data_IF_984516632520
#
_entry.id   IF_984516632520
#
_cell.length_a   1.000
_cell.length_b   1.000
_cell.length_c   1.000
_cell.angle_alpha   90.00
_cell.angle_beta   90.00
_cell.angle_gamma   90.00
#
_symmetry.space_group_name_H-M   'P 1'
#
loop_
_entity.id
_entity.type
_entity.pdbx_description
1 polymer ?
#
# COMPACT_ATOMS: atom_id res chain seq x y z
N UNK A 1 1.77 3.35 -15.81
CA UNK A 1 2.57 4.31 -15.82
C UNK A 1 4.00 3.77 -16.85
N UNK A 2 4.48 2.80 -16.99
CA UNK A 2 5.05 2.46 -18.23
C UNK A 2 4.70 2.68 -19.30
N UNK A 3 3.70 2.31 -19.89
CA UNK A 3 3.14 2.30 -21.30
C UNK A 3 3.16 4.18 -21.38
N UNK A 4 2.49 4.69 -20.46
CA UNK A 4 2.27 6.38 -20.86
C UNK A 4 4.02 6.75 -20.47
N UNK A 5 4.94 6.34 -20.45
CA UNK A 5 6.44 6.32 -20.33
C UNK A 5 6.65 6.18 -21.35
N UNK A 6 6.67 4.83 -22.12
CA UNK A 6 6.93 4.85 -23.11
C UNK A 6 6.30 5.43 -24.67
N UNK A 7 5.04 5.70 -24.41
CA UNK A 7 4.26 6.89 -25.10
C UNK A 7 4.13 7.75 -25.75
N UNK A 8 5.08 8.43 -24.65
CA UNK A 8 5.67 10.30 -24.87
C UNK A 8 6.63 10.19 -25.60
N UNK A 9 7.19 9.45 -26.03
CA UNK A 9 8.74 9.20 -26.79
C UNK A 9 9.52 10.18 -26.35
N UNK A 10 9.77 10.06 -25.37
CA UNK A 10 10.97 10.89 -24.61
C UNK A 10 11.34 9.98 -23.12
N UNK A 11 13.05 10.45 -23.48
CA UNK A 11 14.07 9.44 -22.60
C UNK A 11 14.07 9.69 -20.85
N UNK A 12 13.65 10.81 -20.67
CA UNK A 12 13.29 10.63 -19.28
C UNK A 12 12.04 10.12 -18.50
N UNK A 13 10.76 10.33 -19.19
CA UNK A 13 9.70 9.88 -19.51
C UNK A 13 9.79 8.33 -18.78
N UNK A 14 10.30 7.67 -19.99
CA UNK A 14 10.81 5.82 -20.07
C UNK A 14 11.44 5.62 -18.68
N UNK A 15 12.00 6.73 -18.23
CA UNK A 15 13.15 6.27 -17.42
C UNK A 15 11.93 6.39 -15.95
N UNK A 16 11.32 7.59 -15.93
CA UNK A 16 10.95 7.42 -14.73
C UNK A 16 9.28 6.35 -14.86
N UNK A 17 9.12 5.94 -15.75
CA UNK A 17 7.81 4.73 -15.88
C UNK A 17 8.71 3.62 -15.94
N UNK A 18 9.80 2.90 -15.91
CA UNK A 18 10.58 1.97 -15.51
C UNK A 18 10.95 1.74 -14.31
N UNK A 19 11.24 2.87 -13.30
CA UNK A 19 11.32 3.59 -11.57
C UNK A 19 10.31 3.36 -11.08
N UNK A 20 9.31 3.29 -11.60
CA UNK A 20 8.12 3.19 -11.26
C UNK A 20 7.64 1.59 -11.37
N UNK A 21 7.38 1.15 -12.18
CA UNK A 21 7.37 -0.65 -12.16
C UNK A 21 8.39 -1.22 -11.56
N UNK A 22 9.82 -1.04 -11.73
CA UNK A 22 10.54 -1.58 -10.85
C UNK A 22 10.15 -1.15 -9.05
N UNK A 23 10.17 -0.10 -8.67
CA UNK A 23 9.03 0.21 -7.34
C UNK A 23 8.05 -0.72 -7.11
N UNK A 24 7.04 -0.45 -7.90
CA UNK A 24 5.39 -1.55 -7.65
C UNK A 24 5.73 -3.07 -7.84
N UNK A 25 6.62 -3.70 -8.83
CA UNK A 25 7.08 -5.38 -8.32
C UNK A 25 8.03 -5.51 -7.16
N UNK A 26 9.00 -4.67 -6.70
CA UNK A 26 9.35 -4.58 -5.38
C UNK A 26 9.02 -5.07 -4.19
N UNK A 27 7.37 -4.12 -4.22
CA UNK A 27 6.53 -3.62 -2.41
C UNK A 27 5.35 -4.60 -2.70
N UNK A 28 5.09 -4.89 -4.06
CA UNK A 28 3.56 -5.57 -4.32
C UNK A 28 4.62 -7.03 -3.86
N UNK A 29 5.51 -7.39 -3.65
CA UNK A 29 5.99 -9.05 -2.91
C UNK A 29 5.67 -8.74 -1.76
N UNK A 30 6.33 -7.64 -1.36
CA UNK A 30 5.87 -8.01 0.59
C UNK A 30 4.19 -7.45 0.80
N UNK A 31 4.09 -6.34 0.22
CA UNK A 31 2.64 -6.66 0.16
C UNK A 31 1.08 -7.76 0.14
N UNK A 32 1.85 -8.85 -0.78
CA UNK A 32 1.20 -9.94 -1.05
C UNK A 32 1.61 -10.57 -0.02
N UNK A 33 3.08 -10.83 0.53
CA UNK A 33 3.18 -11.74 1.65
C UNK A 33 2.99 -11.47 3.01
N UNK A 34 2.56 -10.19 3.05
CA UNK A 34 1.75 -9.62 4.68
C UNK A 34 0.48 -9.87 4.63
N UNK A 35 -0.24 -10.02 3.76
CA UNK A 35 -1.17 -10.40 3.28
C UNK A 35 -2.28 -11.73 3.10
N UNK A 36 -0.90 -12.32 2.99
CA UNK A 36 -0.74 -14.31 3.16
C UNK A 36 -0.76 -14.11 4.36
N UNK A 37 -0.36 -13.50 5.35
CA UNK A 37 0.18 -13.77 6.73
C UNK A 37 -1.35 -13.90 7.26
N UNK A 38 -2.16 -12.61 6.96
CA UNK A 38 -3.40 -12.75 7.59
C UNK A 38 -4.68 -13.70 7.01
N UNK A 39 -4.52 -14.53 5.80
CA UNK A 39 -5.09 -15.57 4.97
C UNK A 39 -4.63 -16.74 5.78
N UNK A 40 -3.44 -17.12 6.25
CA UNK A 40 -3.63 -18.56 7.15
C UNK A 40 -3.66 -18.47 7.99
N UNK A 41 -3.78 -16.88 8.71
CA UNK A 41 -5.09 -17.02 9.87
C UNK A 41 -6.45 -17.13 9.81
N UNK A 42 -6.66 -16.63 9.14
CA UNK A 42 -8.00 -16.88 8.35
C UNK A 42 -8.74 -18.17 8.26
N UNK A 43 -7.75 -18.77 7.52
CA UNK A 43 -8.16 -20.14 6.43
C UNK A 43 -8.83 -20.08 5.45
N UNK A 44 -9.71 -18.58 5.08
CA UNK A 44 -10.16 -18.59 3.64
C UNK A 44 -9.60 -16.84 3.24
N UNK A 45 -9.68 -17.20 1.71
CA UNK A 45 -9.53 -15.91 0.56
C UNK A 45 -10.33 -14.74 0.87
N UNK A 46 -11.66 -15.35 1.08
CA UNK A 46 -13.00 -14.20 1.15
C UNK A 46 -12.63 -13.14 2.82
N UNK A 47 -13.09 -11.61 1.71
CA UNK A 47 -12.88 -10.91 2.39
C UNK A 47 -14.13 -10.64 3.50
N UNK A 48 -15.33 -11.06 3.24
CA UNK A 48 -15.86 -10.99 4.43
C UNK A 48 -15.86 -11.64 5.54
N UNK A 49 -14.96 -13.40 5.43
CA UNK A 49 -14.83 -14.17 6.36
C UNK A 49 -13.79 -13.47 7.36
N UNK A 50 -12.62 -12.99 6.30
CA UNK A 50 -11.33 -12.45 7.38
C UNK A 50 -11.95 -11.32 7.75
N UNK A 51 -13.33 -10.27 7.65
CA UNK A 51 -13.79 -9.70 8.65
C UNK A 51 -14.30 -10.36 9.72
N UNK A 52 -15.08 -11.50 9.56
CA UNK A 52 -16.11 -12.38 10.23
C UNK A 52 -14.86 -12.68 11.61
N UNK A 53 -14.02 -13.37 11.34
CA UNK A 53 -12.75 -14.15 12.04
C UNK A 53 -12.63 -12.87 12.97
N UNK A 54 -12.03 -11.49 12.65
CA UNK A 54 -11.61 -10.31 13.20
C UNK A 54 -13.25 -10.00 14.14
N UNK A 55 -13.83 -10.48 14.98
CA UNK A 55 -15.18 -10.35 15.52
C UNK A 55 -14.81 -9.80 16.93
N UNK A 56 -14.08 -10.75 17.70
CA UNK A 56 -13.68 -10.30 18.95
C UNK A 56 -12.56 -9.15 19.24
N UNK A 57 -11.19 -9.43 18.09
CA UNK A 57 -10.23 -8.78 18.39
C UNK A 57 -10.18 -8.55 17.08
N UNK A 58 -9.34 -6.85 16.56
CA UNK A 58 -8.98 -6.83 15.34
C UNK A 58 -7.15 -7.71 15.11
N UNK A 59 -7.28 -8.06 14.09
CA UNK A 59 -5.83 -8.33 13.37
C UNK A 59 -4.78 -7.65 13.78
N UNK A 60 -5.16 -6.24 13.88
CA UNK A 60 -3.88 -5.36 14.00
C UNK A 60 -3.00 -5.87 15.55
N UNK A 61 -3.92 -5.89 16.53
CA UNK A 61 -2.96 -6.80 18.05
C UNK A 61 -2.78 -8.39 17.84
N UNK A 62 -2.97 -8.99 16.80
CA UNK A 62 -2.82 -10.61 16.45
C UNK A 62 -1.12 -10.49 15.92
N UNK A 63 -1.53 -9.76 14.77
CA UNK A 63 -0.65 -9.53 14.00
C UNK A 63 0.11 -7.76 13.62
N UNK A 64 0.96 -7.05 14.57
CA UNK A 64 1.06 -5.83 14.57
C UNK A 64 2.00 -5.54 13.30
N UNK A 65 3.16 -6.87 12.76
CA UNK A 65 4.51 -7.20 12.54
C UNK A 65 3.51 -6.95 10.71
N UNK A 66 2.52 -7.79 10.58
CA UNK A 66 2.11 -7.52 9.27
C UNK A 66 1.62 -6.39 8.50
N UNK A 67 0.76 -5.93 10.09
CA UNK A 67 0.49 -4.49 9.33
C UNK A 67 1.26 -3.23 9.45
N UNK A 68 2.42 -3.49 10.09
CA UNK A 68 3.19 -2.56 9.95
C UNK A 68 3.96 -2.96 8.29
N UNK A 69 3.88 -3.64 7.72
CA UNK A 69 4.59 -4.36 6.33
C UNK A 69 3.48 -4.24 5.18
N UNK A 70 2.44 -4.44 5.93
CA UNK A 70 1.48 -4.09 4.67
C UNK A 70 1.16 -2.65 4.27
N UNK A 71 1.23 -1.74 5.41
CA UNK A 71 0.70 -0.18 5.43
C UNK A 71 2.11 0.28 4.79
N UNK A 72 3.61 -0.03 5.20
CA UNK A 72 4.82 0.77 4.30
C UNK A 72 4.67 0.35 2.51
N UNK A 73 4.82 -1.00 2.84
CA UNK A 73 4.16 -1.53 1.24
C UNK A 73 3.31 -0.96 0.31
N UNK A 74 2.23 -0.58 1.25
CA UNK A 74 0.74 -0.19 0.50
C UNK A 74 0.95 1.28 0.47
N UNK A 75 1.90 2.73 0.86
CA UNK A 75 2.48 3.58 0.74
C UNK A 75 3.32 4.02 -0.23
N UNK A 76 4.25 2.83 -0.45
CA UNK A 76 5.05 2.72 -1.53
C UNK A 76 4.24 2.19 -3.10
N UNK A 77 3.16 1.37 -2.78
CA UNK A 77 2.26 1.31 -3.90
C UNK A 77 1.71 2.20 -4.41
N UNK A 78 1.22 3.29 -3.89
CA UNK A 78 0.69 4.72 -3.76
C UNK A 78 1.18 5.39 -4.62
N UNK A 79 2.74 5.55 -4.82
CA UNK A 79 3.50 6.36 -5.35
C UNK A 79 3.53 7.76 -5.40
N UNK A 80 3.22 8.02 -3.76
CA UNK A 80 3.01 9.05 -2.49
C UNK A 80 4.48 9.54 -2.12
N UNK A 81 4.76 10.56 -1.59
CA UNK A 81 6.09 11.02 -0.47
C UNK A 81 5.69 10.03 0.44
N UNK A 82 6.86 9.67 1.21
CA UNK A 82 7.97 9.18 1.03
C UNK A 82 9.01 8.70 -0.43
N UNK A 83 7.76 7.76 -1.01
CA UNK A 83 8.32 7.34 -2.39
C UNK A 83 8.14 7.27 -3.41
N UNK A 84 7.57 9.00 -3.48
CA UNK A 84 7.27 9.42 -5.00
C UNK A 84 8.49 9.78 -5.76
N UNK A 85 8.86 8.41 -6.35
CA UNK A 85 10.30 8.23 -7.13
C UNK A 85 9.79 8.05 -8.48
N UNK A 86 8.50 8.01 -9.58
CA UNK A 86 8.40 8.19 -10.36
C UNK A 86 7.67 9.54 -11.11
N UNK A 87 7.94 10.36 -10.35
CA UNK A 87 7.50 11.59 -10.71
C UNK A 87 8.76 12.85 -10.38
N UNK A 88 9.82 12.61 -9.55
CA UNK A 88 11.10 13.03 -9.29
C UNK A 88 11.36 13.99 -9.97
N UNK A 89 10.59 15.53 -9.69
CA UNK A 89 10.34 16.45 -10.77
C UNK A 89 11.80 17.47 -10.39
N UNK A 90 12.69 17.13 -9.43
CA UNK A 90 13.90 17.22 -9.53
C UNK A 90 15.00 16.43 -10.06
N UNK A 91 14.79 15.51 -10.85
CA UNK A 91 15.64 14.47 -11.57
C UNK A 91 15.39 14.33 -12.95
N UNK A 92 14.16 14.17 -12.93
CA UNK A 92 12.89 14.02 -13.98
C UNK A 92 12.54 14.55 -14.90
N UNK A 93 12.32 15.86 -14.30
CA UNK A 93 11.37 17.11 -14.69
C UNK A 93 10.28 17.15 -14.28
N UNK A 94 9.23 15.99 -14.48
CA UNK A 94 8.05 15.47 -14.10
C UNK A 94 7.53 13.89 -14.50
N UNK A 95 8.78 13.62 -14.99
CA UNK A 95 8.79 11.79 -14.75
C UNK A 95 7.87 11.40 -16.29
N UNK A 96 6.68 10.29 -15.73
CA UNK A 96 6.32 9.68 -16.75
C UNK A 96 4.81 10.70 -16.93
N UNK A 97 4.59 11.62 -16.61
CA UNK A 97 3.84 12.08 -17.23
C UNK A 97 4.09 13.57 -17.67
N UNK A 98 5.33 13.94 -18.24
CA UNK A 98 6.26 15.17 -18.62
C UNK A 98 5.30 15.59 -19.92
N UNK A 99 4.73 14.72 -20.71
CA UNK A 99 3.90 15.39 -22.07
C UNK A 99 2.51 15.32 -22.05
N UNK A 100 1.84 14.81 -20.86
CA UNK A 100 0.76 14.91 -20.83
C UNK A 100 0.24 16.12 -19.89
N UNK A 101 -1.09 16.40 -20.61
CA UNK A 101 -1.55 17.62 -20.53
C UNK A 101 -3.16 18.00 -20.00
N UNK A 102 -3.72 18.83 -19.51
CA UNK A 102 -5.08 18.59 -19.41
C UNK A 102 -5.96 17.70 -18.66
N UNK A 103 -6.76 16.94 -19.34
CA UNK A 103 -7.93 15.91 -19.09
C UNK A 103 -6.88 14.81 -19.07
N UNK A 104 -5.98 14.53 -19.54
CA UNK A 104 -4.93 13.02 -19.23
C UNK A 104 -4.48 13.11 -18.16
N UNK A 105 -3.62 14.29 -17.89
CA UNK A 105 -2.88 14.41 -16.86
C UNK A 105 -4.09 14.39 -15.50
N UNK A 106 -5.04 14.62 -15.26
CA UNK A 106 -6.09 14.54 -14.45
C UNK A 106 -6.30 13.15 -14.13
N UNK A 107 -6.89 12.59 -15.23
CA UNK A 107 -6.86 11.21 -14.67
C UNK A 107 -5.55 10.53 -14.23
N UNK A 108 -4.64 10.62 -14.63
CA UNK A 108 -3.39 10.00 -13.98
C UNK A 108 -3.72 10.13 -12.29
N UNK A 109 -3.66 11.52 -11.99
CA UNK A 109 -3.98 12.03 -10.51
C UNK A 109 -5.23 11.67 -10.07
N UNK A 110 -6.35 11.16 -10.49
CA UNK A 110 -7.24 10.58 -10.14
C UNK A 110 -7.17 8.99 -10.00
N UNK A 111 -6.44 8.53 -10.75
CA UNK A 111 -5.49 6.72 -10.45
C UNK A 111 -5.05 6.73 -9.51
N UNK A 112 -4.58 7.73 -9.04
CA UNK A 112 -3.50 7.79 -7.53
C UNK A 112 -4.31 7.75 -6.30
N UNK A 113 -5.33 8.88 -6.45
CA UNK A 113 -6.02 9.10 -5.32
C UNK A 113 -7.18 7.92 -5.12
N UNK A 114 -7.73 7.27 -6.46
CA UNK A 114 -8.13 6.27 -5.92
C UNK A 114 -7.39 4.92 -5.36
N UNK A 115 -6.62 4.65 -5.79
CA UNK A 115 -5.53 3.84 -5.35
C UNK A 115 -5.24 3.77 -3.94
N UNK A 116 -5.17 5.30 -3.45
CA UNK A 116 -5.12 5.45 -2.15
C UNK A 116 -6.21 5.05 -1.21
N UNK A 117 -7.26 5.29 -1.67
CA UNK A 117 -8.24 4.95 -1.21
C UNK A 117 -8.70 3.77 -0.83
N UNK A 118 -8.35 2.51 -1.63
CA UNK A 118 -8.65 1.67 -1.90
C UNK A 118 -7.60 0.94 -1.32
N UNK A 119 -6.35 0.73 -1.17
CA UNK A 119 -5.58 0.73 0.07
C UNK A 119 -5.88 0.43 1.18
N UNK A 120 -6.00 1.98 1.41
CA UNK A 120 -6.56 2.39 2.89
C UNK A 120 -8.05 1.35 3.22
N UNK A 121 -8.94 0.85 2.52
CA UNK A 121 -10.25 0.33 2.24
C UNK A 121 -9.27 -1.10 2.82
N UNK A 122 -8.44 -1.93 2.20
CA UNK A 122 -7.97 -3.46 2.64
C UNK A 122 -7.56 -3.50 3.75
N UNK A 123 -6.44 -2.25 3.82
CA UNK A 123 -5.82 -2.13 5.16
C UNK A 123 -7.20 -2.27 6.58
N UNK A 124 -7.93 -1.83 5.89
CA UNK A 124 -9.12 -1.45 7.15
C UNK A 124 -10.14 -2.93 7.38
N UNK A 125 -9.81 -3.64 5.96
CA UNK A 125 -10.42 -5.14 5.97
C UNK A 125 -9.79 -6.33 6.55
N UNK A 126 -8.21 -6.36 6.08
CA UNK A 126 -7.70 -6.92 6.43
C UNK A 126 -6.95 -7.07 8.09
N UNK A 127 -6.94 -5.80 8.44
CA UNK A 127 -6.39 -5.36 10.09
C UNK A 127 -7.07 -4.99 10.69
N UNK A 128 -7.94 -3.97 10.51
CA UNK A 128 -9.07 -3.39 11.67
C UNK A 128 -10.41 -3.75 11.59
N UNK A 129 -10.80 -4.68 10.71
CA UNK A 129 -12.37 -5.85 11.14
C UNK A 129 -13.15 -4.86 10.61
N UNK A 130 -12.77 -4.29 9.77
CA UNK A 130 -14.14 -3.55 8.18
C UNK A 130 -14.91 -3.13 9.39
N UNK A 131 -16.13 -3.36 8.85
CA UNK A 131 -17.63 -2.74 9.49
C UNK A 131 -17.29 -2.86 10.85
N UNK A 132 -16.31 -3.81 11.79
CA UNK A 132 -17.03 -4.24 13.15
C UNK A 132 -16.82 -2.77 13.74
N UNK A 133 -17.60 -2.54 14.74
CA UNK A 133 -17.65 -1.64 15.38
C UNK A 133 -16.85 -1.90 17.05
N UNK A 134 -16.59 -3.11 17.56
CA UNK A 134 -15.84 -3.37 18.35
C UNK A 134 -16.59 -2.69 19.67
N UNK A 135 -17.62 -2.92 20.30
CA UNK A 135 -18.52 -1.93 21.37
C UNK A 135 -18.87 -0.87 21.14
N UNK A 136 -18.85 -0.10 20.06
CA UNK A 136 -19.19 1.13 20.11
C UNK A 136 -20.19 1.01 19.15
N UNK A 137 -21.93 1.35 19.26
CA UNK A 137 -23.33 1.22 18.59
C UNK A 137 -23.05 2.38 17.63
N UNK A 138 -22.29 2.03 16.66
CA UNK A 138 -22.28 2.65 15.09
C UNK A 138 -23.02 1.77 14.13
N UNK A 139 -23.57 2.28 13.08
CA UNK A 139 -23.39 1.94 11.66
C UNK A 139 -22.85 1.32 11.32
N UNK A 140 -22.99 0.18 10.86
CA UNK A 140 -21.33 -0.89 9.76
C UNK A 140 -20.80 -0.21 9.30
N UNK A 141 -21.65 0.61 8.36
CA UNK A 141 -20.89 1.42 7.28
C UNK A 141 -20.44 2.86 7.41
N UNK A 142 -20.72 3.54 8.61
CA UNK A 142 -20.58 4.42 9.68
C UNK A 142 -18.69 4.43 10.05
N UNK A 143 -18.79 3.15 10.55
CA UNK A 143 -17.63 2.11 11.32
C UNK A 143 -16.85 2.69 10.53
N UNK A 144 -17.20 1.96 9.04
CA UNK A 144 -15.95 1.32 7.99
C UNK A 144 -15.33 2.79 7.49
N UNK A 145 -16.32 3.60 6.99
CA UNK A 145 -15.83 5.14 6.45
C UNK A 145 -15.01 5.70 7.44
N UNK A 146 -15.31 6.22 8.71
CA UNK A 146 -14.75 6.38 9.26
C UNK A 146 -12.97 5.73 9.99
N UNK A 147 -12.95 4.50 9.70
CA UNK A 147 -11.26 4.18 10.00
C UNK A 147 -11.23 4.33 8.39
N UNK A 148 -11.54 4.19 7.47
CA UNK A 148 -11.28 4.48 5.80
C UNK A 148 -10.12 5.84 6.28
N UNK A 149 -11.33 7.00 6.39
CA UNK A 149 -10.98 8.28 6.46
C UNK A 149 -9.81 8.32 7.23
N UNK A 150 -10.06 7.88 8.45
CA UNK A 150 -8.69 7.97 9.33
C UNK A 150 -7.40 7.60 8.93
N UNK A 151 -7.12 6.07 8.10
CA UNK A 151 -6.08 5.99 7.53
C UNK A 151 -5.55 7.25 6.48
N UNK A 152 -6.37 7.60 5.82
CA UNK A 152 -6.61 9.00 4.66
C UNK A 152 -5.78 9.57 5.19
N UNK A 153 -6.39 10.45 6.39
CA UNK A 153 -5.61 11.28 7.29
C UNK A 153 -4.33 10.94 7.55
N UNK A 154 -3.59 9.85 7.89
CA UNK A 154 -2.55 9.21 8.28
C UNK A 154 -1.49 9.12 6.81
N UNK A 155 -2.18 8.87 5.73
CA UNK A 155 -1.60 8.64 4.85
C UNK A 155 -0.96 10.94 4.09
N UNK A 156 -1.98 11.68 3.96
CA UNK A 156 -1.91 12.20 4.07
C UNK A 156 -0.64 13.48 5.14
N UNK A 157 -0.44 12.77 6.24
CA UNK A 157 0.10 13.51 7.69
C UNK A 157 1.44 12.86 7.11
N UNK A 158 1.54 11.43 6.79
CA UNK A 158 3.00 10.94 6.44
C UNK A 158 3.70 11.99 5.20
N UNK A 159 2.96 11.82 4.25
CA UNK A 159 3.14 12.77 2.80
C UNK A 159 3.51 14.00 3.16
N UNK A 160 2.78 14.82 4.29
CA UNK A 160 3.69 16.33 4.51
C UNK A 160 4.88 16.27 5.60
N UNK A 161 4.80 14.99 6.31
CA UNK A 161 6.17 14.65 7.06
C UNK A 161 6.94 14.48 6.60
N UNK A 162 7.46 13.87 6.32
CA UNK A 162 8.65 12.90 5.80
C UNK A 162 8.99 13.58 4.62
N UNK A 163 10.49 13.77 4.33
CA UNK A 163 11.11 13.84 2.90
C UNK A 163 11.37 12.89 2.21
N UNK A 164 11.58 13.02 1.19
CA UNK A 164 11.79 12.21 -0.13
C UNK A 164 12.92 11.40 0.21
N UNK A 165 12.34 9.77 -0.04
CA UNK A 165 13.55 8.79 -0.04
C UNK A 165 14.51 8.58 -1.49
N UNK A 166 16.09 8.37 -1.56
CA UNK A 166 16.66 8.62 -2.43
C UNK A 166 16.40 6.89 -2.87
N UNK A 167 16.46 6.42 -4.58
CA UNK A 167 16.08 5.62 -5.35
C UNK A 167 16.40 4.31 -4.67
N UNK A 168 17.58 4.83 -4.51
CA UNK A 168 18.88 3.38 -4.31
C UNK A 168 18.83 3.01 -2.84
N UNK A 169 18.29 3.54 -1.84
CA UNK A 169 18.19 3.33 -0.62
C UNK A 169 16.59 2.70 -0.50
N UNK A 170 16.01 3.49 -1.31
CA UNK A 170 14.19 2.57 -1.33
C UNK A 170 14.63 1.36 -1.84
N UNK A 171 15.08 0.92 -2.82
CA UNK A 171 14.89 -0.56 -3.42
C UNK A 171 15.87 -1.11 -2.57
N UNK A 172 17.22 -0.81 -1.84
CA UNK A 172 17.70 -1.69 -0.71
C UNK A 172 16.77 -2.23 0.46
N UNK A 173 15.92 -1.43 0.26
CA UNK A 173 15.22 -1.14 1.93
C UNK A 173 13.96 -2.16 1.85
N UNK A 174 13.54 -2.04 0.57
CA UNK A 174 12.18 -3.42 -0.19
C UNK A 174 12.73 -4.82 -0.23
N UNK A 175 14.20 -5.15 -0.35
CA UNK A 175 15.13 -6.22 -1.20
C UNK A 175 15.96 -7.00 0.31
N UNK A 176 16.22 -6.47 1.16
CA UNK A 176 17.05 -6.39 2.02
C UNK A 176 16.45 -6.75 3.08
N UNK A 177 15.47 -5.87 3.75
CA UNK A 177 14.77 -5.46 5.03
C UNK A 177 13.43 -5.87 4.76
N UNK A 178 12.36 -5.15 4.11
CA UNK A 178 10.89 -5.55 4.51
C UNK A 178 10.69 -7.58 3.83
N UNK A 179 11.35 -7.78 2.60
CA UNK A 179 10.99 -8.93 2.42
C UNK A 179 11.17 -10.00 2.76
N UNK A 180 12.43 -9.80 3.29
CA UNK A 180 12.86 -10.74 4.22
C UNK A 180 12.20 -11.14 5.79
N UNK A 181 11.82 -9.97 6.34
CA UNK A 181 11.03 -9.65 7.26
C UNK A 181 9.63 -10.10 7.03
N UNK A 182 8.76 -10.21 6.10
CA UNK A 182 7.65 -10.59 5.45
C UNK A 182 7.43 -12.16 5.46
N UNK A 183 8.34 -12.52 5.24
CA UNK A 183 8.84 -14.07 4.42
C UNK A 183 8.54 -14.86 5.94
N UNK A 184 9.45 -14.13 6.66
CA UNK A 184 9.75 -14.74 8.12
C UNK A 184 8.45 -14.47 9.42
N UNK A 185 8.02 -13.19 8.69
CA UNK A 185 6.25 -13.05 9.45
C UNK A 185 5.71 -14.23 9.14
N UNK A 186 5.89 -14.58 7.39
CA UNK A 186 4.39 -15.77 7.18
C UNK A 186 5.14 -17.21 7.67
N UNK A 187 5.93 -17.04 7.77
CA UNK A 187 6.64 -18.86 8.72
C UNK A 187 6.42 -18.51 10.31
N UNK A 188 6.68 -18.20 10.70
CA UNK A 188 5.96 -17.72 12.01
C UNK A 188 4.00 -17.57 12.05
N UNK A 189 3.59 -17.28 11.20
CA UNK A 189 2.40 -17.09 11.51
C UNK A 189 1.87 -18.46 10.88
N UNK A 190 2.74 -19.01 9.92
CA UNK A 190 2.07 -20.64 9.82
C UNK A 190 2.36 -21.53 11.02
N UNK A 191 3.31 -22.37 11.49
CA UNK A 191 4.34 -22.72 12.18
C UNK A 191 2.69 -21.91 13.49
N UNK A 192 2.42 -20.88 13.80
CA UNK A 192 1.88 -20.58 14.89
C UNK A 192 0.35 -21.17 14.88
N UNK A 193 -0.30 -21.43 13.72
CA UNK A 193 -1.20 -21.92 13.22
C UNK A 193 -1.70 -23.34 13.50
N UNK A 194 -0.79 -23.63 12.83
CA UNK A 194 -0.41 -25.08 13.04
C UNK A 194 -0.38 -26.11 14.24
N UNK A 195 0.17 -25.46 15.14
CA UNK A 195 0.34 -25.68 16.60
C UNK A 195 -1.05 -25.37 17.28
#
# INVERSE_FOLDING_TARGET
MVLAGLSSNNKYSLMGGLRSSAQMISYELTLGLAALSVVVLTGSLSLIDMVNSQGSYPNILIQPLAFLLFFIAGIAETNRAPFDLPEAEQELVAGFHTEYTGMKFAMFFMGEYINMVTMSALVTLLFLGGWNAYGVPVWPIVAFAGKVLFLLCVFIWLRSTYPRIRYDRLMTFGWKVLVPISLLNLLVTSVLVVL
#
